data_IF_277749675494
#
_entry.id   IF_277749675494
#
_cell.length_a   1.000
_cell.length_b   1.000
_cell.length_c   1.000
_cell.angle_alpha   90.00
_cell.angle_beta   90.00
_cell.angle_gamma   90.00
#
_symmetry.space_group_name_H-M   'P 1'
#
loop_
_entity.id
_entity.type
_entity.pdbx_description
1 polymer ?
#
# COMPACT_ATOMS: atom_id res chain seq x y z
N UNK A 1 29.81 21.03 -8.95
CA UNK A 1 29.28 21.63 -10.12
C UNK A 1 28.51 23.21 -8.88
N UNK A 2 27.70 23.04 -8.71
CA UNK A 2 27.16 24.14 -7.51
C UNK A 2 28.48 25.07 -7.01
N UNK A 3 29.49 24.48 -6.18
CA UNK A 3 30.13 25.09 -5.28
C UNK A 3 31.24 25.77 -6.47
N UNK A 4 31.09 25.62 -7.50
CA UNK A 4 32.02 26.04 -8.60
C UNK A 4 31.27 26.94 -9.38
N UNK A 5 30.20 27.13 -9.94
CA UNK A 5 28.92 27.77 -10.58
C UNK A 5 28.51 28.81 -9.84
N UNK A 6 28.63 28.82 -8.50
CA UNK A 6 28.42 29.91 -6.96
C UNK A 6 26.85 29.84 -6.71
N UNK A 7 26.14 28.59 -7.15
CA UNK A 7 24.58 28.37 -6.84
C UNK A 7 24.08 27.85 -5.71
N UNK A 8 23.26 28.01 -5.12
CA UNK A 8 22.51 26.81 -4.03
C UNK A 8 22.02 25.92 -5.31
N UNK A 9 22.63 24.17 -4.81
CA UNK A 9 21.61 23.49 -5.73
C UNK A 9 20.19 23.43 -4.56
N UNK A 10 18.58 23.55 -5.04
CA UNK A 10 18.31 22.68 -4.32
C UNK A 10 18.11 21.24 -4.54
N UNK A 11 17.35 20.40 -3.61
CA UNK A 11 17.22 18.93 -3.50
C UNK A 11 16.50 19.32 -4.49
N UNK A 12 16.96 17.86 -5.92
CA UNK A 12 16.41 17.32 -6.44
C UNK A 12 16.05 15.64 -6.16
N UNK A 13 14.58 15.78 -6.28
CA UNK A 13 13.97 14.28 -5.83
C UNK A 13 14.70 13.46 -7.17
N UNK A 14 15.35 12.35 -6.81
CA UNK A 14 16.07 11.76 -7.79
C UNK A 14 15.35 10.37 -8.53
N UNK A 15 15.14 10.31 -9.81
CA UNK A 15 14.15 9.67 -10.45
C UNK A 15 14.67 8.22 -11.04
N UNK A 16 13.90 6.93 -10.80
CA UNK A 16 14.70 5.61 -11.21
C UNK A 16 13.78 5.30 -12.34
N UNK A 17 14.72 4.20 -13.09
CA UNK A 17 13.92 3.77 -13.97
C UNK A 17 12.73 2.62 -13.38
N UNK A 18 11.77 2.30 -14.06
CA UNK A 18 11.10 0.90 -13.43
C UNK A 18 10.53 0.37 -14.88
N UNK A 19 10.09 -1.10 -14.21
CA UNK A 19 10.02 -1.82 -15.69
C UNK A 19 8.96 -2.50 -15.74
N UNK A 20 7.77 -2.18 -16.51
CA UNK A 20 6.30 -2.40 -16.43
C UNK A 20 5.77 -3.57 -16.54
N UNK A 21 6.60 -4.27 -17.74
CA UNK A 21 6.09 -5.41 -18.15
C UNK A 21 6.88 -6.63 -17.27
N UNK A 22 6.05 -7.41 -17.18
CA UNK A 22 6.23 -9.06 -16.45
C UNK A 22 5.95 -10.43 -17.97
N UNK A 23 5.57 -9.78 -18.72
CA UNK A 23 5.50 -11.17 -19.71
C UNK A 23 6.60 -11.95 -19.75
N UNK A 24 8.02 -11.20 -20.48
CA UNK A 24 8.89 -11.63 -21.09
C UNK A 24 8.72 -12.54 -21.95
N UNK A 25 9.76 -13.88 -21.44
CA UNK A 25 9.66 -15.53 -22.51
C UNK A 25 8.59 -16.19 -22.64
N UNK A 26 7.23 -15.42 -21.59
CA UNK A 26 6.09 -16.17 -21.38
C UNK A 26 4.75 -15.51 -22.08
N UNK A 27 5.09 -14.56 -23.13
CA UNK A 27 4.25 -13.76 -23.80
C UNK A 27 4.10 -14.39 -25.28
N UNK A 28 2.64 -14.77 -25.43
CA UNK A 28 2.48 -15.19 -26.85
C UNK A 28 3.07 -14.72 -27.83
N UNK A 29 3.75 -14.96 -28.75
CA UNK A 29 4.23 -14.35 -30.01
C UNK A 29 3.12 -14.84 -31.31
N UNK A 30 3.47 -13.84 -31.97
CA UNK A 30 2.59 -13.67 -33.61
C UNK A 30 3.32 -14.44 -34.31
N UNK A 31 4.38 -14.19 -34.52
CA UNK A 31 5.69 -14.66 -35.62
C UNK A 31 6.93 -15.04 -34.76
N UNK A 32 8.17 -15.71 -35.69
CA UNK A 32 9.43 -15.67 -34.85
C UNK A 32 10.10 -14.49 -35.66
N UNK A 33 10.65 -13.37 -34.65
CA UNK A 33 11.36 -12.93 -35.39
C UNK A 33 13.06 -13.15 -35.72
N UNK A 34 13.64 -12.56 -36.54
CA UNK A 34 15.05 -13.34 -37.45
C UNK A 34 15.32 -12.09 -38.01
N UNK A 35 15.45 -10.80 -37.30
CA UNK A 35 16.00 -9.54 -37.29
C UNK A 35 17.14 -9.09 -36.33
N UNK A 36 17.85 -7.51 -36.61
CA UNK A 36 18.21 -7.03 -36.11
C UNK A 36 17.75 -7.05 -34.92
N UNK A 37 18.76 -7.37 -33.42
CA UNK A 37 18.62 -7.68 -32.07
C UNK A 37 18.21 -5.90 -31.80
N UNK A 38 17.70 -5.03 -32.13
CA UNK A 38 17.06 -3.73 -31.61
C UNK A 38 15.29 -3.64 -31.39
N UNK A 39 15.20 -3.41 -30.51
CA UNK A 39 13.71 -3.27 -30.08
C UNK A 39 12.94 -2.12 -31.34
N UNK A 40 13.48 -1.30 -31.46
CA UNK A 40 13.02 -0.11 -32.37
C UNK A 40 12.70 -0.73 -34.03
N UNK A 41 13.59 -1.58 -33.96
CA UNK A 41 14.02 -2.30 -35.78
C UNK A 41 12.49 -3.36 -35.43
N UNK A 42 12.49 -4.12 -34.68
CA UNK A 42 11.03 -5.12 -34.31
C UNK A 42 10.10 -4.65 -34.10
N UNK A 43 10.03 -3.29 -33.43
CA UNK A 43 8.95 -2.65 -33.45
C UNK A 43 8.17 -1.86 -35.24
N UNK A 44 8.56 -2.25 -35.76
CA UNK A 44 8.20 -1.87 -36.97
C UNK A 44 7.67 -2.44 -37.79
N UNK A 45 8.29 -4.11 -37.69
CA UNK A 45 7.26 -4.93 -38.24
C UNK A 45 6.12 -5.77 -37.08
N UNK A 46 5.05 -4.30 -37.81
CA UNK A 46 3.27 -4.87 -37.48
C UNK A 46 3.81 -4.77 -35.56
N UNK A 47 4.21 -3.71 -35.09
CA UNK A 47 3.94 -3.24 -33.81
C UNK A 47 5.25 -4.33 -32.95
N UNK A 48 5.98 -5.21 -33.56
CA UNK A 48 6.69 -6.15 -32.61
C UNK A 48 6.23 -7.40 -32.80
N UNK A 49 6.72 -8.68 -32.38
CA UNK A 49 6.35 -9.94 -32.51
C UNK A 49 5.66 -10.23 -31.21
N UNK A 50 5.16 -9.89 -30.53
CA UNK A 50 4.09 -10.08 -29.58
C UNK A 50 2.58 -10.22 -29.87
N UNK A 51 1.68 -11.06 -29.38
CA UNK A 51 0.48 -10.52 -29.32
C UNK A 51 0.04 -9.24 -28.47
N UNK A 52 0.81 -9.20 -27.35
CA UNK A 52 0.35 -8.14 -26.51
C UNK A 52 1.50 -6.88 -26.89
N UNK A 53 0.11 -5.99 -27.27
CA UNK A 53 0.71 -4.51 -27.90
C UNK A 53 1.38 -3.83 -27.32
N UNK A 54 1.54 -4.22 -25.90
CA UNK A 54 1.93 -3.35 -24.95
C UNK A 54 3.17 -4.07 -24.04
N UNK A 55 3.91 -4.94 -24.29
CA UNK A 55 4.27 -5.94 -24.33
C UNK A 55 6.32 -5.60 -24.16
N UNK A 56 6.57 -6.07 -23.36
CA UNK A 56 8.30 -5.77 -23.56
C UNK A 56 8.66 -6.77 -24.76
N UNK A 57 9.56 -6.23 -25.98
CA UNK A 57 9.74 -6.94 -27.12
C UNK A 57 10.91 -7.72 -26.34
N UNK A 58 11.79 -7.57 -25.12
CA UNK A 58 12.70 -8.61 -24.65
C UNK A 58 14.03 -8.18 -25.79
N UNK A 59 14.41 -7.69 -26.75
CA UNK A 59 16.12 -7.73 -27.54
C UNK A 59 16.50 -6.37 -26.43
N UNK A 60 16.73 -6.17 -25.64
CA UNK A 60 17.33 -5.30 -24.89
C UNK A 60 18.19 -3.72 -25.09
N UNK A 61 17.14 -3.20 -26.08
CA UNK A 61 17.93 -2.22 -26.35
C UNK A 61 17.89 -1.02 -25.52
N UNK A 62 17.41 -1.10 -24.44
CA UNK A 62 17.56 -0.07 -23.19
C UNK A 62 18.53 -0.90 -22.26
N UNK A 63 19.05 -1.99 -22.01
CA UNK A 63 20.32 -2.30 -21.52
C UNK A 63 20.97 -2.31 -22.08
N UNK A 64 22.05 -1.99 -23.43
CA UNK A 64 22.91 -1.61 -24.31
C UNK A 64 22.71 0.18 -24.64
N UNK A 65 21.66 0.88 -24.13
CA UNK A 65 21.72 2.20 -24.11
C UNK A 65 22.12 2.82 -22.78
N UNK A 66 21.78 1.79 -21.88
CA UNK A 66 22.19 2.30 -20.45
C UNK A 66 24.15 2.79 -20.06
N UNK A 67 24.59 3.85 -20.14
CA UNK A 67 26.13 4.08 -19.90
C UNK A 67 26.09 4.09 -18.57
N UNK A 68 25.14 3.70 -17.88
CA UNK A 68 25.66 3.61 -16.11
C UNK A 68 25.33 1.68 -15.60
N UNK A 69 24.99 1.03 -16.44
CA UNK A 69 25.26 -0.19 -15.90
C UNK A 69 24.04 -0.77 -15.47
N UNK A 70 23.17 0.27 -15.06
CA UNK A 70 22.11 0.28 -14.12
C UNK A 70 21.06 -0.64 -14.55
N UNK A 71 20.58 -1.46 -15.54
CA UNK A 71 20.23 -2.49 -16.38
C UNK A 71 20.86 -3.58 -16.98
N UNK A 72 20.40 -4.67 -16.65
CA UNK A 72 20.30 -5.84 -17.34
C UNK A 72 19.53 -6.79 -17.66
N UNK A 73 19.65 -7.88 -18.63
CA UNK A 73 18.50 -8.50 -18.98
C UNK A 73 18.61 -9.82 -17.82
N UNK A 74 17.01 -9.84 -17.16
CA UNK A 74 17.23 -10.98 -17.02
C UNK A 74 16.67 -12.02 -17.27
N UNK A 75 16.79 -13.16 -16.54
CA UNK A 75 16.71 -14.39 -16.74
C UNK A 75 15.31 -15.10 -17.50
N UNK A 76 13.77 -13.80 -17.40
CA UNK A 76 12.65 -14.03 -18.28
C UNK A 76 12.55 -13.49 -19.76
N UNK A 77 13.98 -13.13 -19.72
CA UNK A 77 14.19 -11.90 -21.40
C UNK A 77 13.48 -10.58 -20.71
N UNK A 78 13.13 -10.53 -19.90
CA UNK A 78 13.05 -8.68 -19.77
C UNK A 78 13.80 -7.86 -18.91
N UNK A 79 14.03 -6.53 -18.60
CA UNK A 79 15.17 -5.67 -17.90
C UNK A 79 14.80 -5.75 -16.64
N UNK A 80 16.21 -6.01 -16.23
CA UNK A 80 15.99 -5.91 -14.86
C UNK A 80 16.76 -4.47 -14.27
N UNK A 81 15.84 -3.20 -13.65
CA UNK A 81 16.62 -2.20 -13.36
C UNK A 81 17.55 -2.45 -11.56
N UNK A 82 18.59 -1.99 -11.53
CA UNK A 82 19.45 -1.93 -10.65
C UNK A 82 19.44 0.06 -9.93
N UNK A 83 17.99 0.24 -8.98
CA UNK A 83 18.11 1.80 -8.50
C UNK A 83 19.21 2.21 -7.82
N UNK A 84 20.61 1.05 -7.22
CA UNK A 84 21.42 1.81 -6.81
C UNK A 84 22.36 2.32 -8.21
N UNK A 85 22.32 2.25 -9.15
CA UNK A 85 23.00 2.90 -10.36
C UNK A 85 22.49 3.56 -10.98
N UNK A 86 21.28 3.45 -11.08
CA UNK A 86 20.47 4.08 -11.71
C UNK A 86 20.35 5.59 -11.05
N UNK A 87 21.15 6.23 -12.40
CA UNK A 87 21.02 8.00 -12.75
C UNK A 87 20.01 8.95 -13.19
N UNK A 88 19.02 8.07 -13.00
CA UNK A 88 17.69 8.66 -14.04
C UNK A 88 17.46 9.73 -15.03
N UNK A 89 18.80 8.89 -16.07
CA UNK A 89 18.92 9.89 -17.36
C UNK A 89 18.12 9.91 -18.53
N UNK A 90 17.17 8.67 -18.46
CA UNK A 90 15.90 8.44 -19.56
C UNK A 90 16.31 8.08 -20.64
N UNK A 91 17.75 7.77 -20.67
CA UNK A 91 17.72 6.92 -22.91
C UNK A 91 17.07 5.56 -22.50
N UNK A 92 17.26 4.76 -21.39
CA UNK A 92 16.42 3.45 -21.74
C UNK A 92 15.10 3.89 -21.86
N UNK A 93 14.26 5.35 -21.29
CA UNK A 93 12.53 5.78 -21.67
C UNK A 93 12.43 5.86 -23.13
N UNK A 94 13.92 6.47 -23.56
CA UNK A 94 13.76 7.41 -25.12
C UNK A 94 13.91 6.02 -26.33
N UNK A 95 14.44 5.16 -26.13
CA UNK A 95 14.72 4.00 -26.67
C UNK A 95 13.99 2.92 -26.65
N UNK A 96 12.35 2.91 -25.67
CA UNK A 96 11.58 2.06 -25.71
C UNK A 96 10.25 1.66 -26.92
N UNK A 97 10.23 1.34 -27.60
CA UNK A 97 9.07 1.17 -28.67
C UNK A 97 7.51 1.10 -27.82
N UNK A 98 7.52 0.25 -27.10
CA UNK A 98 6.41 0.09 -26.14
C UNK A 98 6.13 0.45 -25.04
N UNK A 99 7.18 1.67 -24.83
CA UNK A 99 7.17 2.56 -23.43
C UNK A 99 6.38 1.68 -22.03
N UNK A 100 7.16 0.21 -21.76
CA UNK A 100 7.25 -0.08 -20.68
C UNK A 100 7.62 -0.09 -19.62
N UNK A 101 8.86 0.56 -19.85
CA UNK A 101 9.98 1.41 -18.75
C UNK A 101 10.19 2.94 -18.57
N UNK A 102 10.00 3.92 -17.89
CA UNK A 102 10.26 4.74 -17.44
C UNK A 102 10.67 5.43 -16.12
N UNK A 103 11.13 6.70 -16.07
CA UNK A 103 11.11 7.20 -15.13
C UNK A 103 10.61 7.82 -14.11
N UNK A 104 10.55 7.38 -12.48
CA UNK A 104 9.66 7.87 -11.62
C UNK A 104 10.58 8.05 -10.15
N UNK A 105 10.41 9.72 -9.91
CA UNK A 105 10.55 9.96 -8.76
C UNK A 105 9.95 9.19 -7.04
N UNK A 106 9.97 9.36 -5.94
CA UNK A 106 9.36 8.80 -5.39
C UNK A 106 7.78 9.29 -4.76
N UNK A 107 7.96 10.50 -5.12
CA UNK A 107 6.64 11.18 -5.07
C UNK A 107 5.90 10.65 -6.08
N UNK A 108 6.34 10.82 -7.56
CA UNK A 108 5.50 10.23 -8.71
C UNK A 108 4.93 8.67 -8.01
N UNK A 109 5.55 7.83 -7.75
CA UNK A 109 5.22 6.47 -6.98
C UNK A 109 3.60 6.37 -5.89
N UNK A 110 4.23 7.59 -4.99
CA UNK A 110 3.23 7.63 -4.46
C UNK A 110 1.62 8.55 -4.26
N UNK A 111 2.26 10.04 -4.85
CA UNK A 111 1.26 10.65 -5.51
C UNK A 111 0.33 10.43 -6.60
N UNK A 112 0.74 9.62 -7.66
CA UNK A 112 0.41 9.63 -9.26
C UNK A 112 -0.09 8.08 -9.38
N UNK A 113 -1.29 8.17 -9.07
CA UNK A 113 -2.30 6.64 -9.40
C UNK A 113 -2.28 6.55 -10.84
N UNK A 114 -1.19 5.25 -11.40
CA UNK A 114 -1.49 5.73 -13.15
C UNK A 114 -2.21 4.45 -13.54
N UNK A 115 -3.58 5.16 -13.81
CA UNK A 115 -4.68 4.78 -14.70
C UNK A 115 -4.62 4.59 -16.30
N UNK A 116 -3.25 5.34 -16.23
CA UNK A 116 -3.41 5.30 -18.29
C UNK A 116 -3.10 4.21 -19.09
N UNK A 117 -2.60 3.16 -18.78
CA UNK A 117 -2.87 1.88 -19.60
C UNK A 117 -4.34 1.54 -19.35
N UNK A 118 -4.78 0.94 -20.38
CA UNK A 118 -6.07 0.33 -20.71
C UNK A 118 -6.05 -1.14 -20.52
N UNK A 119 -4.89 -1.64 -19.87
CA UNK A 119 -4.76 -3.55 -19.37
C UNK A 119 -4.55 -2.64 -17.97
N UNK A 120 -5.11 -2.38 -17.06
CA UNK A 120 -5.34 -2.44 -15.78
C UNK A 120 -6.20 -3.35 -15.50
N UNK A 121 -5.96 -4.50 -14.67
CA UNK A 121 -6.44 -5.97 -14.46
C UNK A 121 -7.56 -5.52 -13.14
N UNK A 122 -8.70 -6.36 -13.75
CA UNK A 122 -10.10 -6.60 -12.75
C UNK A 122 -9.68 -6.19 -11.31
N UNK A 123 -9.09 -7.22 -10.78
CA UNK A 123 -8.35 -7.59 -9.58
C UNK A 123 -8.02 -6.25 -9.19
N UNK A 124 -6.91 -5.49 -9.75
CA UNK A 124 -6.19 -4.28 -9.36
C UNK A 124 -7.45 -2.94 -9.67
N UNK A 125 -8.38 -3.11 -10.44
CA UNK A 125 -9.51 -2.06 -9.98
C UNK A 125 -10.52 -1.90 -9.33
N UNK A 126 -10.74 -3.43 -8.66
CA UNK A 126 -11.49 -3.61 -7.26
C UNK A 126 -11.03 -3.66 -6.30
N UNK A 127 -9.39 -3.44 -6.67
CA UNK A 127 -9.10 -3.20 -4.84
C UNK A 127 -9.29 -1.79 -4.69
N UNK A 128 -9.87 -0.94 -3.51
CA UNK A 128 -9.67 -0.20 -3.06
C UNK A 128 -8.17 1.21 -2.65
N UNK A 129 -7.61 -0.01 -2.59
CA UNK A 129 -6.19 0.83 -2.75
C UNK A 129 -5.73 0.72 -3.66
N UNK A 130 -5.78 -0.28 -4.82
CA UNK A 130 -5.35 -0.82 -6.14
C UNK A 130 -3.95 -0.93 -6.24
N UNK A 131 -3.52 -1.74 -5.44
CA UNK A 131 -2.18 -2.60 -5.51
C UNK A 131 -2.10 -3.12 -6.43
N UNK A 132 -1.24 -2.90 -7.30
CA UNK A 132 -0.81 -3.88 -8.32
C UNK A 132 -0.99 -5.52 -7.83
N UNK A 133 -1.51 -6.17 -8.20
CA UNK A 133 -2.16 -7.66 -7.69
C UNK A 133 -1.11 -8.35 -8.71
N UNK A 134 -1.34 -8.44 -9.83
CA UNK A 134 -0.32 -9.51 -10.24
C UNK A 134 0.88 -9.66 -10.42
N UNK A 135 1.51 -7.62 -10.38
CA UNK A 135 3.16 -8.16 -9.74
C UNK A 135 3.65 -8.72 -8.62
N UNK A 136 2.42 -8.54 -7.21
CA UNK A 136 2.89 -9.12 -6.12
C UNK A 136 3.00 -10.08 -5.82
N UNK A 137 1.71 -10.80 -6.99
CA UNK A 137 1.57 -12.57 -7.13
C UNK A 137 2.49 -13.59 -7.77
N UNK A 138 3.21 -12.48 -8.81
CA UNK A 138 4.37 -13.15 -9.24
C UNK A 138 5.32 -12.75 -9.01
N UNK A 139 6.14 -11.78 -8.23
CA UNK A 139 6.83 -12.26 -7.31
C UNK A 139 6.58 -13.28 -5.60
N UNK A 140 6.16 -13.50 -5.72
CA UNK A 140 5.56 -14.17 -4.40
C UNK A 140 5.65 -15.72 -5.08
N UNK A 141 5.19 -15.90 -6.60
CA UNK A 141 5.19 -17.07 -7.12
C UNK A 141 6.41 -17.50 -7.44
N UNK A 142 7.49 -16.66 -7.29
CA UNK A 142 8.98 -16.47 -7.68
C UNK A 142 10.03 -16.71 -6.56
N UNK A 143 9.63 -16.88 -5.32
CA UNK A 143 9.82 -16.71 -3.65
C UNK A 143 10.88 -15.19 -3.78
N UNK A 144 9.94 -14.50 -4.58
CA UNK A 144 11.18 -12.87 -3.94
C UNK A 144 10.21 -12.14 -3.13
N UNK A 145 9.91 -12.34 -1.92
CA UNK A 145 8.61 -12.31 -0.82
C UNK A 145 9.27 -10.53 -0.56
N UNK A 146 10.83 -10.04 -0.27
CA UNK A 146 10.58 -8.72 -0.33
C UNK A 146 9.93 -7.68 -1.31
N UNK A 147 10.45 -8.15 -2.65
CA UNK A 147 9.68 -7.63 -3.67
C UNK A 147 8.18 -7.27 -3.82
N UNK A 148 7.33 -8.56 -3.55
CA UNK A 148 6.12 -8.52 -3.32
C UNK A 148 5.48 -7.58 -2.34
N UNK A 149 6.33 -7.82 -0.99
CA UNK A 149 5.89 -7.30 -0.32
C UNK A 149 6.14 -5.41 -0.23
N UNK A 150 6.73 -4.91 -1.32
CA UNK A 150 7.22 -3.63 -1.67
C UNK A 150 6.26 -3.05 -2.50
N UNK A 151 5.90 -3.89 -3.46
CA UNK A 151 4.70 -3.83 -4.43
C UNK A 151 3.51 -3.70 -3.37
N UNK A 152 2.92 -4.61 -2.21
CA UNK A 152 1.75 -4.41 -1.43
C UNK A 152 2.30 -2.73 -0.96
N UNK A 153 3.30 -2.55 -0.25
CA UNK A 153 3.51 -1.50 0.63
C UNK A 153 3.37 0.07 0.06
N UNK A 154 3.15 -0.22 -1.54
CA UNK A 154 3.50 1.46 -2.15
C UNK A 154 2.27 1.59 -2.07
N UNK A 155 0.97 0.69 -1.79
CA UNK A 155 -0.51 1.34 -1.49
C UNK A 155 -1.37 1.11 -0.50
N UNK A 156 -0.89 -0.02 0.53
CA UNK A 156 -1.03 -0.46 1.37
C UNK A 156 -0.30 -0.57 2.69
N UNK A 157 0.23 0.16 3.43
CA UNK A 157 0.90 0.37 4.64
C UNK A 157 0.93 -0.59 5.76
N UNK A 158 -0.03 -0.96 5.90
CA UNK A 158 -0.80 -2.67 6.35
C UNK A 158 -0.92 -3.47 6.15
N UNK A 159 0.01 -4.07 5.72
CA UNK A 159 -0.52 -5.27 4.72
C UNK A 159 -1.09 -6.74 5.72
N UNK A 160 -0.31 -6.50 6.88
CA UNK A 160 -0.74 -7.70 7.80
C UNK A 160 -2.10 -8.17 8.63
N UNK A 161 -2.78 -6.43 8.76
CA UNK A 161 -3.87 -6.34 8.98
C UNK A 161 -4.77 -6.31 7.80
N UNK A 162 -4.24 -6.03 7.28
CA UNK A 162 -5.49 -6.00 5.67
C UNK A 162 -5.65 -7.68 5.22
N UNK A 163 -4.38 -8.13 5.35
CA UNK A 163 -4.36 -9.98 4.81
C UNK A 163 -5.26 -10.94 5.69
N UNK A 164 -5.61 -10.02 7.03
CA UNK A 164 -6.59 -10.97 7.83
C UNK A 164 -8.27 -10.53 7.76
N UNK A 165 -8.39 -9.13 7.57
CA UNK A 165 -9.72 -8.66 7.99
C UNK A 165 -10.26 -8.02 6.24
N UNK A 166 -9.63 -7.80 5.17
CA UNK A 166 -10.17 -7.80 4.13
C UNK A 166 -10.87 -8.35 3.36
N UNK A 167 -12.04 -8.34 2.77
CA UNK A 167 -13.21 -8.89 2.47
C UNK A 167 -12.44 -9.13 0.62
N UNK A 168 -11.18 -8.91 0.51
CA UNK A 168 -10.91 -9.66 -1.14
C UNK A 168 -11.75 -9.19 -2.36
N UNK A 169 -12.34 -8.13 -2.42
CA UNK A 169 -13.07 -7.89 -3.42
C UNK A 169 -12.68 -8.22 -4.81
N UNK A 170 -11.07 -8.09 -4.90
CA UNK A 170 -9.99 -8.53 -6.36
C UNK A 170 -10.37 -9.78 -6.25
N UNK A 171 -10.86 -10.90 -5.47
CA UNK A 171 -11.07 -12.00 -5.88
C UNK A 171 -12.43 -12.53 -6.66
N UNK A 172 -13.26 -11.58 -6.38
CA UNK A 172 -14.68 -11.60 -6.83
C UNK A 172 -15.00 -11.29 -8.26
N UNK A 173 -13.72 -10.51 -8.87
CA UNK A 173 -13.80 -10.14 -9.93
C UNK A 173 -12.17 -11.05 -10.84
N UNK A 174 -12.14 -11.67 -10.37
CA UNK A 174 -10.94 -12.73 -11.05
C UNK A 174 -11.12 -13.28 -11.69
N UNK A 175 -10.31 -13.17 -12.83
CA UNK A 175 -10.97 -14.01 -14.55
C UNK A 175 -10.32 -15.10 -14.18
N UNK A 176 -9.94 -15.62 -13.49
CA UNK A 176 -9.44 -17.09 -13.17
C UNK A 176 -10.91 -18.13 -12.73
N UNK A 177 -11.85 -17.54 -12.49
CA UNK A 177 -12.58 -17.52 -12.57
C UNK A 177 -13.79 -18.52 -13.57
N UNK A 178 -13.21 -17.80 -14.34
CA UNK A 178 -13.98 -17.83 -16.11
C UNK A 178 -13.04 -19.04 -16.89
N UNK A 179 -12.00 -19.96 -16.20
CA UNK A 179 -11.19 -20.75 -16.76
C UNK A 179 -10.70 -21.66 -15.87
N UNK A 180 -11.16 -21.45 -14.66
CA UNK A 180 -10.33 -22.75 -13.32
C UNK A 180 -11.46 -22.80 -12.82
N UNK A 181 -12.41 -22.27 -12.52
CA UNK A 181 -14.02 -22.45 -11.65
C UNK A 181 -13.61 -21.74 -9.96
N UNK A 182 -12.10 -21.05 -10.09
CA UNK A 182 -11.38 -20.71 -8.96
C UNK A 182 -10.98 -19.71 -8.78
N UNK A 183 -11.38 -18.58 -8.27
CA UNK A 183 -9.99 -17.11 -7.92
C UNK A 183 -8.81 -17.20 -8.03
N UNK A 184 -7.40 -16.97 -7.90
CA UNK A 184 -6.32 -16.68 -7.27
C UNK A 184 -6.56 -16.28 -5.75
N UNK A 185 -5.95 -16.58 -5.18
CA UNK A 185 -6.67 -16.47 -3.42
C UNK A 185 -5.38 -15.08 -2.64
N UNK A 186 -5.55 -14.02 -3.59
CA UNK A 186 -4.73 -12.94 -3.43
C UNK A 186 -4.74 -12.17 -2.16
N UNK A 187 -5.67 -12.49 -1.24
CA UNK A 187 -5.55 -12.30 0.09
C UNK A 187 -4.63 -13.42 1.13
N UNK A 188 -4.66 -14.09 0.83
CA UNK A 188 -4.27 -15.24 1.60
C UNK A 188 -2.24 -14.98 1.17
N UNK A 189 -2.16 -14.81 -0.07
CA UNK A 189 -0.64 -14.10 -0.56
C UNK A 189 -0.48 -13.05 0.30
N UNK A 190 -1.18 -12.08 -0.28
CA UNK A 190 -0.85 -10.95 0.91
C UNK A 190 -0.46 -11.32 2.34
N UNK A 191 -1.65 -12.11 2.60
CA UNK A 191 -0.83 -12.47 4.26
C UNK A 191 0.27 -13.21 4.32
N UNK A 192 0.53 -14.35 3.71
CA UNK A 192 1.56 -14.86 3.76
C UNK A 192 3.01 -13.90 3.51
N UNK A 193 2.73 -13.07 2.69
CA UNK A 193 3.94 -12.18 2.78
C UNK A 193 4.18 -11.25 3.36
N UNK A 194 2.91 -10.88 4.15
CA UNK A 194 3.06 -10.09 5.63
C UNK A 194 3.48 -10.82 6.65
N UNK A 195 3.44 -12.14 6.71
CA UNK A 195 3.47 -12.89 8.25
C UNK A 195 5.22 -13.34 7.84
N UNK A 196 5.40 -13.62 6.45
CA UNK A 196 6.62 -14.04 6.24
C UNK A 196 7.89 -12.73 6.52
N UNK A 197 7.53 -11.54 6.50
CA UNK A 197 8.22 -10.24 6.80
C UNK A 197 8.06 -9.93 8.16
N UNK A 198 7.33 -10.71 9.20
CA UNK A 198 6.81 -10.26 10.41
C UNK A 198 7.64 -11.41 10.99
N UNK A 199 8.06 -12.04 10.42
CA UNK A 199 9.38 -13.63 10.78
C UNK A 199 10.43 -13.05 10.73
N UNK A 200 10.98 -12.12 10.24
CA UNK A 200 12.40 -11.70 9.89
C UNK A 200 12.83 -10.80 10.96
N UNK A 201 14.14 -11.46 11.25
CA UNK A 201 14.78 -10.04 12.34
C UNK A 201 15.19 -8.82 11.58
N UNK A 202 16.11 -8.97 10.32
CA UNK A 202 16.68 -7.98 9.66
C UNK A 202 15.66 -7.73 8.64
N UNK A 203 14.61 -6.10 8.87
CA UNK A 203 13.60 -5.32 8.38
C UNK A 203 14.19 -4.21 8.22
N UNK A 204 14.40 -3.67 6.47
CA UNK A 204 14.50 -2.87 6.85
C UNK A 204 13.67 -1.38 7.06
N UNK A 205 13.90 -0.22 7.45
CA UNK A 205 13.09 0.70 7.36
C UNK A 205 12.41 1.46 5.75
N UNK A 206 11.20 1.23 5.68
CA UNK A 206 11.13 2.03 4.43
C UNK A 206 11.54 3.72 4.08
N UNK A 207 12.11 3.50 2.74
CA UNK A 207 12.67 4.49 1.90
C UNK A 207 11.82 5.32 2.41
N UNK A 208 12.45 7.09 2.55
CA UNK A 208 11.82 8.14 2.99
C UNK A 208 12.91 8.83 2.70
N UNK A 209 12.53 9.69 1.57
CA UNK A 209 12.63 11.22 1.06
C UNK A 209 13.61 12.21 2.12
N UNK A 210 14.20 12.87 1.64
CA UNK A 210 15.30 13.66 3.00
C UNK A 210 14.11 14.64 3.67
N UNK A 211 14.27 15.27 4.81
CA UNK A 211 13.43 16.07 5.25
C UNK A 211 13.14 17.64 4.97
N UNK A 212 11.80 17.35 4.45
CA UNK A 212 11.14 19.01 4.24
C UNK A 212 11.45 19.98 5.30
N UNK A 213 11.49 19.59 6.26
CA UNK A 213 11.08 20.49 7.83
C UNK A 213 9.52 21.06 7.84
N UNK A 214 8.45 19.82 7.31
CA UNK A 214 7.20 20.24 7.23
C UNK A 214 6.70 19.36 8.24
N UNK A 215 6.51 20.09 8.86
CA UNK A 215 5.37 18.99 10.42
C UNK A 215 3.69 18.88 10.14
N UNK A 216 3.11 17.98 10.37
CA UNK A 216 1.39 17.32 9.94
C UNK A 216 1.24 16.95 11.39
N UNK A 217 0.51 17.56 12.08
CA UNK A 217 -0.69 17.14 13.07
C UNK A 217 -1.78 15.96 12.40
N UNK A 218 -1.98 14.74 12.82
CA UNK A 218 -3.05 14.21 12.59
C UNK A 218 -3.82 13.52 13.98
N UNK A 219 -5.32 14.05 13.75
CA UNK A 219 -6.23 13.88 14.59
C UNK A 219 -6.44 12.58 14.56
N UNK A 220 -6.23 11.49 15.34
CA UNK A 220 -6.41 9.87 15.45
C UNK A 220 -5.69 9.19 14.66
N UNK A 221 -4.92 8.14 15.57
CA UNK A 221 -4.18 7.01 15.40
C UNK A 221 -4.77 5.77 15.29
N UNK A 222 -6.08 5.61 14.41
CA UNK A 222 -6.74 4.86 13.84
C UNK A 222 -5.76 4.17 12.11
N UNK A 223 -7.07 3.71 11.12
CA UNK A 223 -6.23 3.11 9.85
C UNK A 223 -5.75 4.29 8.80
N UNK A 224 -6.98 5.20 9.12
CA UNK A 224 -6.54 6.45 8.42
C UNK A 224 -5.28 7.45 9.00
N UNK A 225 -5.25 7.76 9.98
CA UNK A 225 -4.04 8.39 10.60
C UNK A 225 -2.60 7.56 10.49
N UNK A 226 -3.04 6.36 10.75
CA UNK A 226 -1.88 5.55 10.56
C UNK A 226 -1.05 5.46 9.57
N UNK A 227 -1.92 5.28 8.25
CA UNK A 227 -1.61 5.39 7.13
C UNK A 227 -1.17 6.75 6.61
N UNK A 228 -1.70 8.04 6.41
CA UNK A 228 -1.41 9.21 6.75
C UNK A 228 0.13 9.07 6.76
N UNK A 229 0.05 9.10 8.31
CA UNK A 229 1.64 9.04 8.76
C UNK A 229 2.98 8.52 7.96
N UNK A 230 2.64 7.34 7.62
CA UNK A 230 3.53 5.94 7.13
C UNK A 230 3.77 7.06 5.23
N UNK A 231 2.79 7.38 4.94
CA UNK A 231 3.49 8.33 3.61
C UNK A 231 3.75 9.41 4.04
N UNK A 232 3.49 10.18 4.74
CA UNK A 232 4.14 11.25 4.99
C UNK A 232 5.75 11.27 5.48
N UNK A 233 5.66 9.92 6.18
CA UNK A 233 7.05 9.99 6.59
C UNK A 233 7.83 9.37 5.58
N UNK A 234 7.62 9.09 4.77
CA UNK A 234 7.80 8.54 3.03
C UNK A 234 8.35 9.98 2.26
N UNK A 235 7.90 10.58 2.13
CA UNK A 235 7.49 11.89 1.44
C UNK A 235 8.83 13.07 2.44
N UNK A 236 9.12 12.41 3.56
CA UNK A 236 10.25 13.39 4.30
C UNK A 236 9.41 14.27 5.19
N UNK A 237 7.95 14.07 5.34
CA UNK A 237 7.17 15.30 6.53
C UNK A 237 7.36 14.65 7.99
N UNK A 238 7.51 15.69 8.48
CA UNK A 238 7.55 14.85 10.54
C UNK A 238 6.12 14.84 10.72
N UNK A 239 5.44 13.51 10.97
CA UNK A 239 3.61 13.87 11.15
C UNK A 239 4.27 13.60 12.74
N UNK A 240 3.06 14.03 13.76
CA UNK A 240 2.59 13.55 14.86
C UNK A 240 1.06 13.10 15.19
N UNK A 241 0.98 11.57 15.85
CA UNK A 241 -0.46 11.73 16.11
C UNK A 241 -0.83 12.09 17.06
N UNK A 242 -2.14 12.60 17.05
CA UNK A 242 -2.72 12.76 18.49
C UNK A 242 -3.86 11.76 18.70
N UNK A 243 -4.23 10.99 19.59
CA UNK A 243 -4.92 9.97 19.72
C UNK A 243 -5.62 10.29 21.38
N UNK A 244 -6.91 10.31 21.48
CA UNK A 244 -7.54 10.06 22.35
C UNK A 244 -7.61 8.93 23.43
N UNK A 245 -7.19 8.03 22.81
CA UNK A 245 -7.33 6.65 23.45
C UNK A 245 -5.56 6.47 23.67
N UNK A 246 -5.61 5.00 25.20
CA UNK A 246 -4.25 5.13 25.74
C UNK A 246 -3.52 4.28 24.08
N UNK A 247 -3.85 3.47 23.45
CA UNK A 247 -3.43 2.85 22.08
C UNK A 247 -3.60 3.29 21.15
N UNK A 248 -3.01 3.16 20.50
CA UNK A 248 -3.00 3.61 18.38
C UNK A 248 -3.82 2.48 18.03
N UNK A 249 -4.63 2.19 16.85
CA UNK A 249 -5.32 1.62 16.32
C UNK A 249 -6.83 1.58 15.90
N UNK A 250 -7.04 2.51 16.54
CA UNK A 250 -8.74 3.18 16.39
C UNK A 250 -9.57 1.71 16.50
N UNK A 251 -10.80 2.15 15.46
CA UNK A 251 -11.68 0.14 14.94
C UNK A 251 -10.80 -0.89 14.94
N UNK A 252 -9.71 -0.99 14.34
CA UNK A 252 -9.02 -2.20 14.45
C UNK A 252 -8.83 -2.35 15.90
N UNK A 253 -8.35 -1.89 16.71
CA UNK A 253 -8.03 -2.47 17.69
C UNK A 253 -9.22 -2.20 19.01
N UNK A 254 -10.88 -1.39 18.69
CA UNK A 254 -11.71 -1.30 19.61
C UNK A 254 -12.63 -2.08 19.24
N UNK A 255 -12.74 -2.68 17.90
CA UNK A 255 -13.76 -2.77 17.23
C UNK A 255 -13.67 -4.00 16.91
N UNK A 256 -12.77 -4.41 16.09
CA UNK A 256 -12.41 -5.75 15.48
C UNK A 256 -12.23 -6.65 16.74
N UNK A 257 -12.63 -7.78 17.03
CA UNK A 257 -12.49 -8.88 17.97
C UNK A 257 -11.06 -9.84 18.07
N UNK A 258 -10.44 -10.20 18.93
CA UNK A 258 -9.11 -10.40 19.06
C UNK A 258 -8.80 -12.17 18.35
N UNK A 259 -10.12 -12.74 18.01
CA UNK A 259 -9.94 -13.90 16.91
C UNK A 259 -9.40 -13.31 15.60
N UNK A 260 -10.13 -12.49 15.50
CA UNK A 260 -10.42 -12.07 13.88
C UNK A 260 -8.93 -11.25 13.43
N UNK A 261 -8.77 -10.40 14.67
CA UNK A 261 -7.51 -9.65 14.59
C UNK A 261 -6.33 -9.35 15.66
N UNK A 262 -5.32 -10.62 15.63
CA UNK A 262 -5.02 -10.57 17.03
C UNK A 262 -4.18 -9.62 17.24
N UNK A 263 -3.99 -8.89 18.77
CA UNK A 263 -3.21 -7.44 18.75
C UNK A 263 -2.14 -7.54 18.88
N UNK A 264 -1.53 -8.30 18.99
CA UNK A 264 -0.03 -8.62 18.65
C UNK A 264 0.32 -8.37 17.16
N UNK A 265 -0.31 -8.85 16.56
CA UNK A 265 -0.37 -8.24 14.89
C UNK A 265 -0.19 -7.06 14.42
N UNK A 266 -1.51 -6.26 15.25
CA UNK A 266 -2.02 -5.16 15.26
C UNK A 266 -0.91 -4.38 15.51
N UNK A 267 -0.69 -4.67 16.77
CA UNK A 267 0.46 -3.82 17.43
C UNK A 267 2.35 -3.48 16.62
N UNK A 268 2.54 -5.03 15.90
CA UNK A 268 3.39 -5.13 15.14
C UNK A 268 3.26 -4.26 14.03
N UNK A 269 2.10 -4.12 13.38
CA UNK A 269 2.14 -3.13 12.06
C UNK A 269 2.13 -1.72 12.41
N UNK A 270 1.84 -1.46 13.31
CA UNK A 270 1.69 -0.46 13.97
C UNK A 270 3.30 0.33 14.29
N UNK A 271 3.97 -0.39 15.28
CA UNK A 271 5.47 -0.21 15.52
C UNK A 271 6.31 -0.15 14.29
N UNK A 272 5.79 -0.82 12.92
CA UNK A 272 6.57 -0.38 11.80
C UNK A 272 6.61 1.25 11.65
N UNK A 273 5.37 1.29 11.58
CA UNK A 273 4.84 3.19 11.05
C UNK A 273 5.70 3.64 12.04
N UNK A 274 6.01 3.50 13.45
CA UNK A 274 6.14 4.51 14.30
C UNK A 274 7.85 4.04 14.25
N UNK A 275 8.14 3.59 14.05
CA UNK A 275 9.60 3.07 13.88
C UNK A 275 10.32 3.97 12.61
N UNK A 276 9.71 4.34 11.52
CA UNK A 276 10.05 5.55 10.33
C UNK A 276 10.26 7.01 11.67
N UNK A 277 9.97 6.84 12.48
CA UNK A 277 10.02 8.58 13.17
C UNK A 277 8.83 9.08 13.32
N UNK A 278 7.58 8.49 13.82
CA UNK A 278 6.41 9.12 13.61
C UNK A 278 6.59 9.38 15.47
N UNK A 279 5.61 10.84 15.71
CA UNK A 279 5.69 10.69 17.22
C UNK A 279 3.91 10.68 17.15
N UNK A 280 4.15 10.05 18.70
CA UNK A 280 2.55 10.18 19.33
C UNK A 280 2.40 10.54 20.83
N UNK A 281 1.03 10.84 20.79
CA UNK A 281 0.63 11.88 21.91
C UNK A 281 -0.82 10.98 22.51
N UNK A 282 -0.93 10.50 23.27
CA UNK A 282 -1.98 9.51 23.76
C UNK A 282 -3.05 10.08 24.65
N UNK A 283 -3.93 9.69 24.60
CA UNK A 283 -5.26 10.24 25.80
C UNK A 283 -4.93 11.96 25.96
N UNK A 284 -5.41 12.10 24.64
CA UNK A 284 -5.59 13.70 24.22
C UNK A 284 -6.82 14.18 23.28
N UNK A 285 -7.69 14.53 23.46
CA UNK A 285 -9.13 14.42 22.91
C UNK A 285 -8.69 16.07 22.42
N UNK A 286 -9.21 16.14 20.96
CA UNK A 286 -9.69 17.68 20.29
C UNK A 286 -10.94 18.50 21.13
N UNK A 287 -10.67 19.52 21.35
CA UNK A 287 -12.23 20.05 22.04
C UNK A 287 -11.76 19.85 23.28
N UNK A 288 -11.08 18.67 24.04
CA UNK A 288 -10.89 18.91 25.49
C UNK A 288 -9.61 19.51 25.82
N UNK A 289 -8.72 18.89 25.02
CA UNK A 289 -6.92 18.68 25.40
C UNK A 289 -6.44 19.52 24.83
N UNK A 290 -6.69 20.01 23.59
CA UNK A 290 -6.15 20.98 22.79
C UNK A 290 -7.25 21.26 21.87
N UNK A 291 -6.81 22.52 20.90
CA UNK A 291 -7.81 23.21 19.59
C UNK A 291 -6.89 22.77 18.06
N UNK A 292 -7.93 23.23 17.34
CA UNK A 292 -7.41 23.41 15.79
C UNK A 292 -6.29 24.62 15.73
N UNK A 293 -6.94 25.27 16.61
CA UNK A 293 -6.59 27.17 16.78
C UNK A 293 -4.75 26.70 17.16
N UNK A 294 -4.73 26.15 18.28
CA UNK A 294 -3.44 26.01 18.82
C UNK A 294 -2.55 24.79 17.97
N UNK A 295 -2.60 24.07 17.24
CA UNK A 295 -2.02 23.58 16.47
C UNK A 295 -1.37 23.88 14.85
N UNK A 296 -2.77 24.91 15.10
CA UNK A 296 -1.90 25.66 13.61
C UNK A 296 -0.83 26.56 14.20
N UNK A 297 -0.86 26.56 15.30
CA UNK A 297 0.71 27.84 15.66
C UNK A 297 1.84 26.54 15.49
N UNK A 298 1.81 25.45 15.45
CA UNK A 298 3.04 24.28 15.84
C UNK A 298 2.84 23.76 14.20
N UNK A 299 2.46 23.66 13.56
CA UNK A 299 2.35 22.89 12.34
C UNK A 299 1.68 23.53 10.86
N UNK A 300 2.18 22.99 9.85
CA UNK A 300 2.21 23.19 8.78
C UNK A 300 0.60 22.69 7.93
N UNK A 301 0.48 21.77 8.38
CA UNK A 301 -1.07 21.31 8.20
C UNK A 301 -1.29 20.17 9.02
N UNK A 302 -2.82 20.00 9.17
CA UNK A 302 -3.99 19.40 10.35
C UNK A 302 -4.29 18.69 9.26
N UNK A 303 -4.36 17.13 9.45
CA UNK A 303 -5.46 15.97 9.10
C UNK A 303 -5.94 15.20 10.08
N UNK A 304 -7.80 15.43 10.00
CA UNK A 304 -8.60 15.07 10.65
C UNK A 304 -8.84 13.89 10.23
N UNK A 305 -8.33 12.51 11.28
CA UNK A 305 -8.35 11.27 11.12
C UNK A 305 -9.22 10.59 12.45
N UNK A 306 -10.24 11.03 12.74
CA UNK A 306 -10.85 10.57 14.00
C UNK A 306 -11.61 9.43 13.82
N UNK A 307 -12.11 9.23 12.58
CA UNK A 307 -13.09 7.73 12.52
C UNK A 307 -14.34 8.32 12.86
N UNK A 308 -15.42 7.26 12.96
CA UNK A 308 -16.52 7.01 13.39
C UNK A 308 -17.36 6.54 14.58
N UNK A 309 -17.08 6.80 15.56
CA UNK A 309 -17.73 6.44 16.92
C UNK A 309 -18.93 5.98 16.99
N UNK A 310 -19.67 7.42 16.23
CA UNK A 310 -21.18 7.04 16.66
C UNK A 310 -22.01 5.99 15.80
N UNK A 311 -22.97 5.60 16.79
CA UNK A 311 -23.50 4.24 16.10
C UNK A 311 -24.89 5.14 15.48
N UNK A 312 -25.12 4.36 14.64
CA UNK A 312 -26.70 5.01 14.41
C UNK A 312 -28.05 3.96 15.10
N UNK A 313 -29.06 5.27 15.60
CA UNK A 313 -29.96 4.85 16.22
C UNK A 313 -31.20 3.95 15.98
N UNK A 314 -31.54 2.65 15.80
CA UNK A 314 -32.65 1.89 15.17
C UNK A 314 -33.92 2.70 15.77
N UNK A 315 -33.77 4.16 16.24
CA UNK A 315 -35.66 4.81 16.16
C UNK A 315 -36.73 3.74 16.69
N UNK A 316 -36.46 3.35 17.76
CA UNK A 316 -37.23 2.62 18.10
C UNK A 316 -37.29 2.89 19.34
N UNK A 317 -38.87 2.54 20.35
CA UNK A 317 -39.05 3.04 21.73
C UNK A 317 -38.35 1.42 22.30
N UNK A 318 -37.77 2.20 23.07
CA UNK A 318 -37.10 1.21 24.24
C UNK A 318 -35.53 1.10 23.84
N UNK A 319 -35.20 1.74 22.99
CA UNK A 319 -33.47 1.76 22.58
C UNK A 319 -32.63 2.30 23.82
N UNK A 320 -33.04 3.14 24.37
CA UNK A 320 -32.56 3.40 25.44
C UNK A 320 -32.85 3.00 27.00
N UNK A 321 -33.55 1.62 27.10
CA UNK A 321 -33.40 1.01 28.16
C UNK A 321 -32.08 0.35 29.04
N UNK A 322 -32.31 0.15 30.18
CA UNK A 322 -30.94 -0.73 30.63
C UNK A 322 -30.73 -1.70 30.29
N UNK A 323 -29.19 -2.21 29.40
CA UNK A 323 -29.31 -3.39 28.76
C UNK A 323 -28.72 -3.44 27.83
N UNK A 324 -29.88 -2.36 26.93
CA UNK A 324 -29.56 -2.14 25.66
C UNK A 324 -27.86 -1.69 25.40
N UNK A 325 -27.65 -2.09 24.52
CA UNK A 325 -26.04 -1.38 23.71
C UNK A 325 -26.08 -1.15 22.83
N UNK A 326 -25.38 -0.21 22.34
CA UNK A 326 -24.74 0.17 20.95
C UNK A 326 -23.72 -1.33 20.67
N UNK A 327 -23.72 -1.60 19.35
CA UNK A 327 -22.81 -2.81 19.01
C UNK A 327 -21.23 -2.60 19.03
N UNK A 328 -20.81 -1.23 18.38
CA UNK A 328 -19.65 -0.51 18.56
C UNK A 328 -18.96 -0.26 20.51
N UNK A 329 -20.09 0.14 21.25
CA UNK A 329 -19.62 0.05 22.20
C UNK A 329 -19.29 -0.92 23.19
N UNK A 330 -20.37 -1.91 23.16
CA UNK A 330 -20.55 -2.96 23.46
C UNK A 330 -18.53 -3.95 22.64
N UNK A 331 -18.80 -3.25 21.84
CA UNK A 331 -17.13 -4.24 21.30
C UNK A 331 -16.00 -3.28 22.17
N UNK A 332 -16.09 -1.76 21.90
CA UNK A 332 -14.83 -1.27 22.64
C UNK A 332 -15.00 -1.72 24.08
N UNK A 333 -15.92 -1.58 25.29
CA UNK A 333 -16.12 -2.15 26.39
C UNK A 333 -15.33 -3.06 26.33
N UNK A 334 -15.73 -4.17 25.75
CA UNK A 334 -14.78 -5.28 25.58
C UNK A 334 -13.26 -6.08 25.97
N UNK A 335 -12.93 -4.98 24.80
CA UNK A 335 -11.28 -4.65 24.17
C UNK A 335 -10.81 -3.99 25.32
N UNK A 336 -11.74 -2.76 25.89
CA UNK A 336 -10.85 -2.30 27.00
C UNK A 336 -10.71 -3.23 28.22
N UNK A 337 -11.56 -4.50 28.34
CA UNK A 337 -11.22 -5.29 29.76
C UNK A 337 -12.20 -4.54 30.74
N UNK A 338 -13.39 -4.45 29.92
CA UNK A 338 -14.44 -4.22 30.86
C UNK A 338 -15.49 -5.67 31.08
N UNK A 339 -15.23 -6.97 32.18
CA UNK A 339 -16.12 -7.61 31.87
C UNK A 339 -17.70 -7.52 32.29
N UNK A 340 -18.78 -7.79 30.96
CA UNK A 340 -19.44 -7.88 30.66
C UNK A 340 -20.39 -9.48 31.36
N UNK A 341 -20.71 -9.56 32.39
CA UNK A 341 -21.46 -10.61 32.50
C UNK A 341 -22.76 -11.30 32.30
N UNK A 342 -22.75 -11.84 30.70
CA UNK A 342 -24.17 -12.44 30.48
C UNK A 342 -24.03 -13.83 30.63
N UNK A 343 -23.82 -14.18 31.77
CA UNK A 343 -24.08 -15.93 32.48
C UNK A 343 -25.27 -15.96 32.69
N UNK A 344 -25.93 -17.08 31.74
CA UNK A 344 -27.56 -17.05 32.22
C UNK A 344 -28.52 -16.22 31.77
N UNK A 345 -27.83 -14.75 30.72
CA UNK A 345 -29.02 -14.31 30.08
C UNK A 345 -29.10 -14.52 28.57
N UNK A 346 -30.24 -14.39 27.92
CA UNK A 346 -30.93 -14.23 26.51
C UNK A 346 -30.72 -13.30 26.17
N UNK A 347 -29.64 -13.21 25.10
CA UNK A 347 -28.68 -12.19 24.29
C UNK A 347 -29.72 -11.81 23.19
N UNK A 348 -29.97 -10.78 22.61
CA UNK A 348 -30.59 -10.98 21.19
C UNK A 348 -30.01 -9.69 20.11
N UNK A 349 -29.08 -10.24 19.59
CA UNK A 349 -28.62 -8.92 18.38
C UNK A 349 -29.55 -8.91 17.00
N UNK A 350 -29.34 -7.53 16.94
CA UNK A 350 -30.09 -6.93 15.84
C UNK A 350 -29.31 -6.36 15.03
N UNK A 351 -29.56 -6.99 13.40
CA UNK A 351 -28.24 -6.80 12.50
C UNK A 351 -27.72 -7.89 11.77
N UNK A 352 -26.95 -8.17 11.00
CA UNK A 352 -26.17 -9.13 10.18
C UNK A 352 -24.68 -8.46 9.57
N UNK A 353 -24.27 -6.93 10.20
CA UNK A 353 -23.52 -6.85 9.65
C UNK A 353 -22.13 -7.25 10.51
N UNK A 354 -21.07 -6.80 9.84
CA UNK A 354 -19.88 -7.19 10.94
C UNK A 354 -19.75 -6.90 12.19
N UNK A 355 -20.19 -5.62 12.54
CA UNK A 355 -20.33 -5.23 14.08
C UNK A 355 -21.19 -6.33 14.44
N UNK A 356 -22.15 -6.80 14.17
CA UNK A 356 -23.17 -7.60 14.55
C UNK A 356 -22.59 -8.89 15.04
N UNK A 357 -22.30 -9.45 14.01
CA UNK A 357 -21.97 -10.61 14.20
C UNK A 357 -20.10 -11.11 14.83
N UNK A 358 -19.81 -9.83 15.13
CA UNK A 358 -18.51 -9.45 16.17
C UNK A 358 -19.14 -9.66 17.45
N UNK A 359 -19.87 -9.12 17.86
CA UNK A 359 -20.59 -8.76 18.78
C UNK A 359 -21.19 -10.50 19.60
#
# INVERSE_FOLDING_TARGET
VAEVLGGEVGFIEPRIADHYCTGGDRAERKYHYEGALDCRAMAEHYGGDLLCQYGCLGLGSCVENCNFNALSMGDEGIPVVNPGACVGCGSCEEVCPSNVIELHSLTDRLLHFRHDHECVPPCTQLCPAQINIPAYVDFAAKGRYEESLNVIMERNPLPLICGRVCPAPCEDGCRRVDMDDEPVHHNYLKRFVADWDMAREDRPIPTCLPDTGKRVAIIGGGPAGLTAAYFLRRLGHSPKIYDAKPELGGMLRYGIPEYRLPKKVLDFGINDILRMGVDVEYNVALGGDFSVAELEKDFDAILMAMGAWDNSSLRCEGEDLDGVWKGTEFLQKRELGTHLDLTGKRVVVVGGGNTAMDA
#
